data_IF_402072315937
#
_entry.id   IF_402072315937
#
_cell.length_a   1.000
_cell.length_b   1.000
_cell.length_c   1.000
_cell.angle_alpha   90.00
_cell.angle_beta   90.00
_cell.angle_gamma   90.00
#
_symmetry.space_group_name_H-M   'P 1'
#
loop_
_entity.id
_entity.type
_entity.pdbx_description
1 polymer ?
#
# COMPACT_ATOMS: atom_id res chain seq x y z
N UNK A 1 -17.02 -5.42 13.54
CA UNK A 1 -15.32 -6.36 13.94
C UNK A 1 -15.55 -6.65 12.10
N UNK A 2 -14.79 -6.89 11.60
CA UNK A 2 -14.31 -6.70 9.76
C UNK A 2 -14.37 -8.43 9.89
N UNK A 3 -15.99 -9.28 9.03
CA UNK A 3 -15.92 -10.32 8.79
C UNK A 3 -14.20 -10.82 8.36
N UNK A 4 -13.07 -10.16 8.09
CA UNK A 4 -11.93 -10.50 8.18
C UNK A 4 -11.27 -11.75 8.96
N UNK A 5 -11.58 -11.42 10.73
CA UNK A 5 -10.47 -11.59 11.22
C UNK A 5 -11.47 -12.85 12.29
N UNK A 6 -12.40 -12.60 12.92
CA UNK A 6 -13.22 -13.65 14.00
C UNK A 6 -12.92 -12.80 15.01
N UNK A 7 -12.17 -13.95 15.88
CA UNK A 7 -11.21 -13.45 16.84
C UNK A 7 -9.77 -12.88 16.61
N UNK A 8 -9.38 -13.62 15.56
CA UNK A 8 -7.86 -13.67 14.99
C UNK A 8 -7.51 -12.25 15.20
N UNK A 9 -6.06 -11.66 15.35
CA UNK A 9 -5.99 -10.50 14.74
C UNK A 9 -5.68 -10.30 13.18
N UNK A 10 -6.87 -9.21 13.11
CA UNK A 10 -6.73 -8.58 11.63
C UNK A 10 -5.62 -8.16 10.52
N UNK A 11 -4.62 -7.73 11.38
CA UNK A 11 -2.95 -7.43 10.92
C UNK A 11 -2.45 -8.39 10.08
N UNK A 12 -2.57 -9.62 11.32
CA UNK A 12 -1.85 -11.40 11.13
C UNK A 12 -2.70 -11.81 9.99
N UNK A 13 -4.25 -11.85 10.03
CA UNK A 13 -4.69 -12.52 9.52
C UNK A 13 -4.51 -11.42 7.55
N UNK A 14 -4.73 -10.19 7.47
CA UNK A 14 -4.36 -9.76 6.40
C UNK A 14 -2.86 -9.95 5.52
N UNK A 15 -1.86 -10.37 6.69
CA UNK A 15 -0.43 -10.38 6.25
C UNK A 15 -0.21 -11.83 5.85
N UNK A 16 -1.01 -12.78 6.21
CA UNK A 16 -0.86 -14.25 5.59
C UNK A 16 -2.00 -14.30 4.41
N UNK A 17 -2.91 -13.78 4.28
CA UNK A 17 -3.64 -13.98 2.70
C UNK A 17 -3.26 -13.03 1.63
N UNK A 18 -2.37 -12.50 1.92
CA UNK A 18 -1.48 -11.23 1.03
C UNK A 18 0.07 -12.53 0.73
N UNK A 19 0.61 -12.51 1.89
CA UNK A 19 1.51 -14.02 1.29
C UNK A 19 1.14 -14.78 0.53
N UNK A 20 0.19 -15.50 0.90
CA UNK A 20 -0.57 -16.81 0.15
C UNK A 20 -0.75 -16.47 -1.23
N UNK A 21 -1.59 -15.05 -1.53
CA UNK A 21 -1.67 -14.79 -2.70
C UNK A 21 -0.37 -14.25 -3.31
N UNK A 22 0.56 -14.01 -2.76
CA UNK A 22 1.81 -13.34 -3.66
C UNK A 22 2.61 -15.12 -4.12
N UNK A 23 2.46 -16.17 -2.65
CA UNK A 23 3.24 -17.11 -3.64
C UNK A 23 2.95 -17.91 -4.47
N UNK A 24 1.10 -17.80 -4.71
CA UNK A 24 0.53 -18.27 -5.34
C UNK A 24 0.52 -17.84 -6.97
N UNK A 25 0.57 -16.30 -6.85
CA UNK A 25 1.23 -15.84 -8.08
C UNK A 25 2.51 -16.33 -8.57
N UNK A 26 3.57 -16.36 -7.38
CA UNK A 26 4.94 -16.56 -8.19
C UNK A 26 4.97 -17.75 -8.74
N UNK A 27 4.34 -19.00 -8.88
CA UNK A 27 3.94 -20.24 -8.74
C UNK A 27 2.83 -20.61 -10.09
N UNK A 28 2.24 -19.32 -10.43
CA UNK A 28 2.13 -19.15 -11.59
C UNK A 28 3.04 -18.09 -12.65
N UNK A 29 4.34 -17.61 -12.20
CA UNK A 29 4.93 -17.02 -13.03
C UNK A 29 4.84 -15.36 -12.81
N UNK A 30 4.11 -15.25 -12.25
CA UNK A 30 4.50 -13.64 -11.34
C UNK A 30 5.37 -12.85 -10.75
N UNK A 31 6.34 -11.89 -11.51
CA UNK A 31 7.73 -11.60 -11.18
C UNK A 31 8.17 -10.04 -11.57
N UNK A 32 9.09 -9.79 -10.48
CA UNK A 32 9.49 -8.69 -11.04
C UNK A 32 10.82 -8.75 -10.10
N UNK A 33 11.13 -7.28 -9.79
CA UNK A 33 10.79 -5.85 -9.58
C UNK A 33 10.93 -5.39 -11.07
N UNK A 34 9.83 -4.62 -11.33
CA UNK A 34 8.73 -4.24 -10.98
C UNK A 34 7.53 -4.97 -10.56
N UNK A 35 6.59 -5.07 -9.56
CA UNK A 35 6.04 -6.10 -9.36
C UNK A 35 4.74 -5.36 -9.89
N UNK A 36 4.01 -6.19 -10.86
CA UNK A 36 2.88 -5.88 -11.61
C UNK A 36 1.40 -5.79 -11.29
N UNK A 37 0.82 -4.72 -10.69
CA UNK A 37 -0.60 -5.24 -10.10
C UNK A 37 -1.44 -5.56 -10.84
N UNK A 38 -1.14 -4.96 -12.37
CA UNK A 38 -2.49 -5.33 -13.55
C UNK A 38 -2.44 -7.19 -13.65
N UNK A 39 -0.74 -7.59 -14.16
CA UNK A 39 -0.50 -9.10 -13.94
C UNK A 39 -1.42 -9.73 -12.93
N UNK A 40 -1.33 -9.49 -11.73
CA UNK A 40 -1.86 -10.37 -10.51
C UNK A 40 -3.39 -10.24 -10.50
N UNK A 41 -4.26 -8.88 -10.74
CA UNK A 41 -5.12 -9.15 -11.23
C UNK A 41 -5.81 -10.22 -11.78
N UNK A 42 -5.55 -10.28 -12.84
CA UNK A 42 -5.46 -11.22 -14.32
C UNK A 42 -5.29 -12.28 -13.88
N UNK A 43 -4.17 -12.71 -13.15
CA UNK A 43 -4.03 -14.16 -12.64
C UNK A 43 -5.04 -14.67 -11.49
N UNK A 44 -5.62 -13.29 -11.19
CA UNK A 44 -6.66 -13.55 -9.98
C UNK A 44 -8.35 -13.22 -10.33
N UNK A 45 -8.54 -12.93 -12.43
CA UNK A 45 -9.52 -13.07 -12.73
C UNK A 45 -10.24 -11.61 -12.62
N UNK A 46 -9.83 -10.76 -12.47
CA UNK A 46 -10.10 -9.54 -12.01
C UNK A 46 -10.04 -8.10 -13.25
N UNK A 47 -10.99 -8.12 -13.84
CA UNK A 47 -10.84 -7.21 -14.76
C UNK A 47 -10.06 -5.71 -14.10
N UNK A 48 -9.38 -5.50 -14.62
CA UNK A 48 -8.77 -3.69 -14.46
C UNK A 48 -9.30 -3.04 -15.77
N UNK A 49 -9.31 -1.83 -15.52
CA UNK A 49 -10.59 -1.14 -16.97
C UNK A 49 -9.46 0.51 -16.65
N UNK A 50 -9.64 1.73 -17.27
CA UNK A 50 -9.33 3.10 -17.24
C UNK A 50 -10.35 3.50 -16.51
N UNK A 51 -10.93 4.56 -16.08
CA UNK A 51 -11.99 5.44 -16.40
C UNK A 51 -11.68 6.60 -15.42
N UNK A 52 -11.79 7.71 -16.17
CA UNK A 52 -11.73 9.23 -15.56
C UNK A 52 -12.65 10.03 -14.52
N UNK A 53 -13.44 8.60 -14.30
CA UNK A 53 -15.00 9.04 -13.28
C UNK A 53 -14.56 8.26 -12.27
N UNK A 54 -13.36 8.38 -11.63
CA UNK A 54 -12.57 7.56 -10.54
C UNK A 54 -11.94 8.43 -10.07
N UNK A 55 -11.67 8.71 -8.19
CA UNK A 55 -10.38 9.93 -8.50
C UNK A 55 -8.77 9.18 -8.37
N UNK A 56 -8.84 8.22 -7.79
CA UNK A 56 -7.67 7.28 -8.10
C UNK A 56 -7.72 5.55 -8.45
N UNK A 57 -8.45 4.65 -8.31
CA UNK A 57 -9.03 3.77 -8.05
C UNK A 57 -10.80 3.00 -7.38
N UNK A 58 -11.78 2.21 -8.10
CA UNK A 58 -12.63 1.67 -7.28
C UNK A 58 -12.71 0.31 -7.64
N UNK A 59 -13.06 -0.58 -6.72
CA UNK A 59 -13.30 -1.94 -6.62
C UNK A 59 -14.91 -1.87 -6.93
N UNK A 60 -15.66 -2.87 -7.49
CA UNK A 60 -16.79 -3.13 -8.03
C UNK A 60 -17.29 -4.14 -8.47
N UNK A 61 -18.18 -4.95 -8.56
CA UNK A 61 -18.97 -5.76 -9.38
C UNK A 61 -19.24 -5.72 -10.27
N UNK A 62 -18.58 -6.27 -11.42
CA UNK A 62 -18.55 -6.77 -12.98
C UNK A 62 -19.60 -7.44 -13.57
N UNK A 63 -19.86 -7.36 -14.45
CA UNK A 63 -21.04 -8.29 -15.04
C UNK A 63 -20.89 -9.95 -15.11
N UNK A 64 -21.78 -10.61 -14.37
CA UNK A 64 -22.05 -12.10 -14.22
C UNK A 64 -21.21 -12.35 -12.65
N UNK A 65 -20.60 -11.29 -12.16
CA UNK A 65 -20.91 -11.31 -10.50
C UNK A 65 -18.79 -11.48 -10.12
N UNK A 66 -18.10 -11.38 -11.34
CA UNK A 66 -17.00 -10.96 -11.55
C UNK A 66 -16.50 -9.97 -10.56
N UNK A 67 -15.52 -9.80 -9.58
CA UNK A 67 -14.62 -8.14 -9.35
C UNK A 67 -14.08 -7.25 -10.73
N UNK A 68 -14.35 -6.21 -10.59
CA UNK A 68 -13.61 -5.24 -11.74
C UNK A 68 -12.83 -4.24 -10.80
N UNK A 69 -11.75 -3.65 -10.78
CA UNK A 69 -11.03 -2.65 -10.67
C UNK A 69 -11.52 -1.63 -11.97
N UNK A 70 -11.17 -0.17 -11.63
CA UNK A 70 -11.60 0.74 -12.20
C UNK A 70 -10.49 1.75 -11.35
N UNK A 71 -8.99 2.04 -12.75
CA UNK A 71 -8.13 3.37 -12.12
C UNK A 71 -8.00 4.75 -12.76
N UNK A 72 -7.74 5.70 -12.39
CA UNK A 72 -8.15 6.62 -13.40
C UNK A 72 -6.72 6.88 -13.86
N UNK A 73 -6.86 6.78 -15.46
CA UNK A 73 -4.95 6.79 -16.15
C UNK A 73 -4.20 7.92 -15.80
N UNK A 74 -4.80 9.22 -15.29
CA UNK A 74 -4.06 10.76 -15.44
C UNK A 74 -3.17 10.33 -13.96
N UNK A 75 -3.28 9.36 -13.47
CA UNK A 75 -2.37 9.82 -12.16
C UNK A 75 -0.99 8.85 -12.35
N UNK A 76 0.02 9.59 -12.15
CA UNK A 76 1.53 9.02 -11.91
C UNK A 76 1.43 7.35 -12.13
N UNK A 77 2.64 7.29 -12.64
CA UNK A 77 2.44 5.35 -12.85
C UNK A 77 2.78 4.83 -11.54
N UNK A 78 3.77 5.47 -10.30
CA UNK A 78 3.32 4.64 -9.24
C UNK A 78 1.98 4.70 -8.31
N UNK A 79 1.28 5.96 -8.34
CA UNK A 79 0.19 6.38 -7.92
C UNK A 79 -0.46 5.12 -8.59
N UNK A 80 -1.01 4.77 -10.26
CA UNK A 80 -1.68 4.03 -10.13
C UNK A 80 -1.16 2.65 -10.04
N UNK A 81 -0.31 2.00 -9.82
CA UNK A 81 0.43 0.97 -9.63
C UNK A 81 0.02 0.60 -8.01
N UNK A 82 -0.05 1.59 -6.69
CA UNK A 82 -0.70 1.66 -5.31
C UNK A 82 -1.88 1.57 -5.36
N UNK A 83 -2.76 1.92 -6.39
CA UNK A 83 -4.51 2.06 -6.19
C UNK A 83 -4.32 1.12 -6.80
N UNK A 84 -4.25 -0.15 -8.13
CA UNK A 84 -4.72 -1.34 -8.02
C UNK A 84 -4.10 -2.36 -7.03
N UNK A 85 -3.24 -2.03 -6.77
CA UNK A 85 -2.62 -3.26 -5.93
C UNK A 85 -3.48 -3.06 -4.22
N UNK A 86 -3.81 -1.42 -3.82
CA UNK A 86 -4.86 -1.41 -3.22
C UNK A 86 -6.46 -1.89 -2.98
N UNK A 87 -7.15 -2.00 -4.41
CA UNK A 87 -8.26 -2.72 -4.55
C UNK A 87 -7.96 -3.94 -4.84
N UNK A 88 -6.57 -4.48 -5.19
CA UNK A 88 -6.51 -6.48 -5.01
C UNK A 88 -6.56 -6.39 -3.28
N UNK A 89 -5.57 -5.41 -2.38
CA UNK A 89 -6.33 -6.03 -1.54
C UNK A 89 -7.33 -5.89 -0.44
N UNK A 90 -8.82 -5.19 -1.31
CA UNK A 90 -9.95 -5.19 -0.65
C UNK A 90 -10.56 -6.43 -1.30
N UNK A 91 -10.04 -7.23 -2.30
CA UNK A 91 -10.68 -8.48 -2.69
C UNK A 91 -10.06 -9.27 -2.00
N UNK A 92 -9.31 -9.64 -1.05
CA UNK A 92 -8.81 -10.79 0.14
C UNK A 92 -10.02 -10.79 1.32
N UNK A 93 -10.74 -9.47 1.37
CA UNK A 93 -12.01 -9.53 2.39
C UNK A 93 -12.88 -10.79 1.63
N UNK A 94 -13.70 -11.41 2.84
CA UNK A 94 -14.73 -12.09 2.09
C UNK A 94 -15.90 -11.66 1.95
N UNK A 95 -16.33 -10.47 2.80
CA UNK A 95 -17.26 -10.02 2.46
C UNK A 95 -17.48 -8.64 1.15
N UNK A 96 -15.97 -8.77 0.56
CA UNK A 96 -15.40 -7.65 -0.57
C UNK A 96 -16.99 -7.33 -1.49
N UNK A 97 -17.88 -8.84 -1.82
CA UNK A 97 -18.93 -8.63 -3.22
C UNK A 97 -19.99 -8.19 -2.12
N UNK A 98 -20.32 -8.51 -0.64
CA UNK A 98 -21.13 -7.44 -0.04
C UNK A 98 -21.13 -6.30 0.28
N UNK A 99 -19.93 -5.67 0.30
CA UNK A 99 -19.52 -4.34 0.54
C UNK A 99 -19.80 -3.65 -0.32
N UNK A 100 -19.59 -3.79 -1.62
CA UNK A 100 -19.41 -3.19 -3.08
C UNK A 100 -20.56 -3.29 -3.22
N UNK A 101 -21.74 -4.29 -3.52
CA UNK A 101 -23.02 -4.45 -3.48
C UNK A 101 -23.95 -3.43 -2.25
N UNK A 102 -23.19 -3.13 -1.45
CA UNK A 102 -23.79 -2.16 -0.30
C UNK A 102 -23.28 -0.94 0.20
N UNK A 103 -22.18 -0.96 -0.38
CA UNK A 103 -20.92 0.54 -0.56
C UNK A 103 -21.89 1.98 -1.21
N UNK A 104 -23.24 1.39 -1.72
CA UNK A 104 -24.23 2.60 -2.23
C UNK A 104 -25.35 2.78 -1.22
N UNK A 105 -25.32 2.32 -0.28
CA UNK A 105 -25.92 2.45 1.05
C UNK A 105 -25.85 3.00 2.53
N UNK A 106 -24.21 3.04 2.37
CA UNK A 106 -23.70 4.06 3.38
C UNK A 106 -23.77 3.30 4.91
N UNK A 107 -23.33 2.02 5.27
CA UNK A 107 -23.90 1.50 6.42
C UNK A 107 -22.87 1.15 7.73
N UNK A 108 -21.83 1.28 7.25
CA UNK A 108 -20.27 1.03 8.05
C UNK A 108 -20.31 2.22 9.07
N UNK A 109 -19.77 1.63 10.38
CA UNK A 109 -19.05 2.66 11.22
C UNK A 109 -17.67 3.49 10.68
N UNK A 110 -17.10 4.84 11.28
CA UNK A 110 -16.02 5.25 10.76
C UNK A 110 -14.49 4.80 11.16
N UNK A 111 -14.76 3.88 12.34
CA UNK A 111 -13.90 3.15 12.47
C UNK A 111 -13.50 1.86 11.93
N UNK A 112 -14.76 1.27 11.60
CA UNK A 112 -14.06 0.15 10.48
C UNK A 112 -13.63 -0.04 9.18
N UNK A 113 -14.63 1.46 8.68
CA UNK A 113 -13.85 1.59 7.63
C UNK A 113 -12.09 2.24 7.73
N UNK A 114 -12.16 3.04 8.17
CA UNK A 114 -10.49 2.88 8.67
C UNK A 114 -9.49 1.96 8.78
N UNK A 115 -10.24 1.22 9.44
CA UNK A 115 -9.53 -0.19 10.04
C UNK A 115 -9.43 -1.14 8.30
N UNK A 116 -10.45 -1.23 7.47
CA UNK A 116 -10.16 -1.95 6.39
C UNK A 116 -9.20 -1.24 5.40
N UNK A 117 -9.01 0.01 5.03
CA UNK A 117 -8.38 1.03 4.38
C UNK A 117 -7.02 0.57 4.74
N UNK A 118 -6.58 0.69 5.88
CA UNK A 118 -5.53 0.65 7.10
C UNK A 118 -4.25 -0.70 6.54
N UNK A 119 -5.56 -1.89 6.63
CA UNK A 119 -5.04 -3.04 6.01
C UNK A 119 -5.28 -3.50 4.54
N UNK A 120 -6.12 -2.77 3.42
CA UNK A 120 -6.00 -2.85 2.22
C UNK A 120 -4.32 -1.92 2.45
N UNK A 121 -3.92 -0.44 2.62
CA UNK A 121 -2.75 -0.46 2.76
C UNK A 121 -1.66 -1.22 2.70
N UNK A 122 -1.73 -1.99 3.62
CA UNK A 122 -0.57 -3.21 3.91
C UNK A 122 -0.44 -4.18 3.42
N UNK A 123 -1.76 -4.64 2.76
CA UNK A 123 -1.43 -5.50 1.15
C UNK A 123 -1.64 -4.96 -0.18
N UNK A 124 -1.42 -3.89 -0.70
CA UNK A 124 -0.45 -2.70 -1.58
C UNK A 124 0.41 -3.01 -1.20
N UNK A 125 1.03 -2.46 0.24
CA UNK A 125 2.50 -2.09 0.19
C UNK A 125 3.35 -3.64 0.12
N UNK A 126 2.39 -4.63 0.52
CA UNK A 126 3.21 -6.22 0.28
C UNK A 126 3.06 -6.92 -0.97
N UNK A 127 2.25 -6.60 -2.27
CA UNK A 127 1.80 -6.97 -3.35
C UNK A 127 3.23 -6.03 -3.70
N UNK A 128 3.50 -4.82 -4.04
CA UNK A 128 4.82 -3.84 -4.77
C UNK A 128 5.80 -3.83 -4.46
N UNK A 129 5.71 -4.78 -2.87
CA UNK A 129 6.98 -4.86 -2.81
C UNK A 129 7.16 -6.01 -1.78
N UNK A 130 7.15 -7.43 -2.26
CA UNK A 130 7.04 -8.58 -1.61
C UNK A 130 8.42 -8.50 -0.40
N UNK A 131 8.42 -9.09 0.62
CA UNK A 131 9.11 -9.45 1.76
C UNK A 131 9.97 -10.78 1.22
N UNK A 132 11.67 -10.56 1.17
CA UNK A 132 12.22 -11.37 0.40
C UNK A 132 12.67 -10.82 -0.90
N UNK A 133 11.92 -9.88 -1.42
CA UNK A 133 12.90 -9.70 -2.76
C UNK A 133 13.53 -8.59 -2.39
N UNK A 134 13.87 -7.68 -1.38
CA UNK A 134 14.99 -6.37 -1.09
C UNK A 134 15.58 -7.27 -0.46
N UNK A 135 16.93 -7.11 -0.58
CA UNK A 135 18.42 -7.68 -0.64
C UNK A 135 18.65 -6.66 0.40
N UNK A 136 19.92 -7.48 0.79
CA UNK A 136 20.52 -6.77 2.32
C UNK A 136 20.83 -5.52 2.04
N UNK A 137 21.21 -5.21 0.80
CA UNK A 137 22.34 -4.08 0.79
C UNK A 137 22.02 -2.87 0.39
N UNK A 138 20.06 -3.82 -0.16
CA UNK A 138 19.32 -2.43 0.04
C UNK A 138 18.68 -2.23 0.93
N UNK A 139 18.59 -2.13 2.09
CA UNK A 139 18.23 -1.62 3.68
C UNK A 139 19.28 -1.03 4.09
N UNK A 140 20.62 -0.62 3.39
CA UNK A 140 21.41 0.64 4.08
C UNK A 140 20.37 1.56 3.71
N UNK A 141 20.62 2.70 4.79
CA UNK A 141 19.57 3.96 4.97
C UNK A 141 20.97 4.97 4.03
N UNK A 142 20.46 5.31 2.81
CA UNK A 142 21.08 6.34 1.79
C UNK A 142 20.00 6.69 0.78
N UNK A 143 20.02 7.73 0.65
CA UNK A 143 18.93 8.55 -0.17
C UNK A 143 18.74 8.20 -1.75
N UNK A 144 20.06 7.91 -1.92
CA UNK A 144 20.31 7.52 -3.33
C UNK A 144 19.75 6.32 -3.78
N UNK A 145 19.66 4.98 -2.46
CA UNK A 145 19.44 3.81 -2.69
C UNK A 145 18.01 4.36 -2.40
N UNK A 146 17.12 5.02 -1.97
CA UNK A 146 15.98 4.91 -1.99
C UNK A 146 15.48 5.51 -3.25
N UNK A 147 16.08 6.73 -3.87
CA UNK A 147 15.77 6.81 -5.36
C UNK A 147 15.94 5.66 -6.54
N UNK A 148 16.85 4.92 -6.01
CA UNK A 148 17.09 3.17 -7.08
C UNK A 148 15.76 2.42 -7.04
N UNK A 149 15.47 1.95 -5.97
CA UNK A 149 15.06 1.24 -5.62
C UNK A 149 13.09 1.90 -5.76
N UNK A 150 12.89 3.34 -5.83
CA UNK A 150 11.93 3.65 -6.36
C UNK A 150 11.72 3.68 -7.58
N UNK A 151 12.83 3.11 -8.21
CA UNK A 151 12.64 3.22 -10.35
C UNK A 151 12.55 1.66 -10.21
N UNK A 152 13.21 0.91 -9.42
CA UNK A 152 13.50 -0.28 -9.41
C UNK A 152 11.94 -1.23 -9.39
N UNK A 153 11.19 -0.40 -8.48
CA UNK A 153 10.18 -1.32 -7.75
C UNK A 153 8.90 -0.41 -8.30
N UNK A 154 9.06 0.58 -8.71
CA UNK A 154 7.75 1.42 -9.86
C UNK A 154 6.96 1.87 -8.25
N UNK A 155 7.13 2.52 -7.47
CA UNK A 155 6.26 2.81 -6.29
C UNK A 155 6.98 4.16 -6.09
N UNK A 156 6.45 4.91 -4.77
CA UNK A 156 6.69 6.15 -4.49
C UNK A 156 7.84 6.40 -3.66
N UNK A 157 8.90 7.25 -3.45
CA UNK A 157 10.01 7.43 -2.01
C UNK A 157 9.52 7.28 -0.80
N UNK A 158 8.29 7.69 -0.39
CA UNK A 158 7.37 7.21 0.94
C UNK A 158 7.03 5.85 1.02
N UNK A 159 6.90 5.00 -0.31
CA UNK A 159 6.45 3.67 -0.04
C UNK A 159 7.95 2.84 0.37
N UNK A 160 9.12 3.55 -0.47
CA UNK A 160 10.31 2.57 -0.31
C UNK A 160 11.09 2.81 1.27
N UNK A 161 10.66 4.15 1.33
CA UNK A 161 11.10 4.44 2.91
C UNK A 161 10.42 3.52 3.96
N UNK A 162 9.22 3.66 4.07
CA UNK A 162 8.60 2.63 5.09
C UNK A 162 8.65 1.82 5.05
N UNK A 163 9.18 0.27 4.08
CA UNK A 163 9.67 -0.65 3.42
C UNK A 163 11.23 -0.68 4.39
N UNK A 164 11.79 0.21 3.43
CA UNK A 164 13.01 -0.03 4.61
C UNK A 164 13.19 0.25 6.10
N UNK A 165 12.65 1.29 6.39
CA UNK A 165 12.10 1.30 8.13
C UNK A 165 11.94 -0.22 9.07
N UNK A 166 10.94 -0.45 8.11
CA UNK A 166 10.43 -2.37 8.65
C UNK A 166 11.41 -3.01 8.66
N UNK A 167 12.47 -3.31 7.65
CA UNK A 167 12.90 -4.27 7.21
C UNK A 167 14.35 -4.07 7.72
N UNK A 168 15.16 -3.06 8.40
CA UNK A 168 16.47 -2.60 8.31
C UNK A 168 16.72 -2.88 9.72
N UNK A 169 17.99 -3.24 9.98
CA UNK A 169 18.54 -3.44 11.48
C UNK A 169 19.26 -2.59 11.58
N UNK A 170 19.16 -1.35 11.29
CA UNK A 170 19.75 0.12 11.44
C UNK A 170 19.14 0.26 12.64
N UNK A 171 19.52 1.41 13.38
CA UNK A 171 18.74 1.86 14.35
C UNK A 171 18.63 3.23 13.95
N UNK A 172 17.44 3.67 13.02
CA UNK A 172 17.56 5.20 12.07
C UNK A 172 15.88 5.19 12.17
N UNK A 173 16.14 6.85 11.93
CA UNK A 173 14.22 7.04 11.59
C UNK A 173 14.39 7.87 10.53
N UNK A 174 13.03 7.27 9.75
CA UNK A 174 12.31 8.05 8.52
C UNK A 174 11.71 9.18 8.46
N UNK A 175 11.46 10.96 8.40
CA UNK A 175 10.95 11.77 8.17
C UNK A 175 9.66 11.92 6.77
N UNK A 176 9.18 12.73 7.09
CA UNK A 176 8.42 13.18 5.79
C UNK A 176 8.35 14.87 6.61
N UNK A 177 8.81 16.19 5.52
CA UNK A 177 8.62 17.15 5.77
C UNK A 177 8.38 18.16 4.64
N UNK A 178 7.71 19.17 5.09
CA UNK A 178 7.56 20.02 4.20
C UNK A 178 7.44 21.83 3.99
N UNK A 179 8.17 22.15 3.50
CA UNK A 179 8.56 23.68 3.44
C UNK A 179 7.40 24.34 3.98
N UNK A 180 7.50 25.44 4.65
CA UNK A 180 6.39 26.46 4.88
C UNK A 180 6.46 27.37 4.04
N UNK A 181 5.29 27.72 3.86
CA UNK A 181 5.64 28.62 2.47
C UNK A 181 6.03 30.31 2.33
N UNK A 182 5.88 31.23 3.70
CA UNK A 182 5.92 31.82 4.23
C UNK A 182 6.94 32.17 5.07
N UNK A 183 7.95 31.24 5.25
CA UNK A 183 9.03 31.04 5.85
C UNK A 183 10.46 31.88 5.42
N UNK A 184 10.54 33.08 5.90
CA UNK A 184 12.03 33.90 5.30
C UNK A 184 13.54 33.12 5.30
N UNK A 185 13.19 32.09 6.81
CA UNK A 185 14.08 31.30 6.75
C UNK A 185 14.27 30.13 6.46
N UNK A 186 13.30 29.92 5.52
CA UNK A 186 13.26 28.23 5.00
C UNK A 186 13.62 27.01 5.65
N UNK A 187 12.18 27.12 6.73
CA UNK A 187 11.71 26.23 7.86
C UNK A 187 11.16 24.95 7.22
N UNK A 188 11.43 23.70 7.83
CA UNK A 188 10.77 22.91 7.68
C UNK A 188 9.62 21.98 8.21
N UNK A 189 8.31 21.81 7.98
CA UNK A 189 7.59 21.55 9.24
C UNK A 189 7.67 19.77 8.98
N UNK A 190 7.95 19.12 10.17
CA UNK A 190 7.36 17.61 9.98
C UNK A 190 6.12 16.89 9.77
N UNK A 191 5.94 16.88 9.16
CA UNK A 191 4.52 15.81 8.83
C UNK A 191 4.63 14.49 9.76
N UNK A 192 5.63 13.94 9.77
CA UNK A 192 5.46 13.08 10.35
C UNK A 192 6.64 12.06 10.40
N UNK A 193 6.92 11.26 11.40
CA UNK A 193 8.57 10.78 11.53
C UNK A 193 8.17 9.74 12.01
N UNK A 194 9.00 8.37 11.46
CA UNK A 194 8.44 6.55 11.72
C UNK A 194 10.25 6.53 12.46
N UNK A 195 10.23 6.01 13.40
CA UNK A 195 11.68 4.76 13.79
C UNK A 195 11.45 3.47 13.36
N UNK A 196 13.01 3.47 12.76
CA UNK A 196 13.24 1.73 13.22
C UNK A 196 12.71 0.74 14.42
N UNK A 197 12.63 -0.51 13.87
CA UNK A 197 11.98 -1.79 15.00
C UNK A 197 13.08 -1.55 16.40
N UNK A 198 14.26 -0.61 15.91
CA UNK A 198 15.36 -0.47 16.96
C UNK A 198 15.56 1.15 17.44
N UNK A 199 14.62 1.68 17.08
CA UNK A 199 14.54 3.53 17.76
C UNK A 199 13.40 3.43 18.46
N UNK A 200 13.74 3.27 19.65
CA UNK A 200 13.10 3.72 21.20
C UNK A 200 12.73 5.53 21.43
N UNK A 201 12.90 5.97 20.64
CA UNK A 201 13.09 7.45 20.97
C UNK A 201 11.48 8.27 20.03
N UNK A 202 10.04 8.26 20.74
CA UNK A 202 8.78 9.35 20.07
C UNK A 202 9.53 10.67 19.27
N UNK A 203 9.56 10.92 18.10
CA UNK A 203 9.62 12.07 17.60
C UNK A 203 8.27 12.59 17.28
N UNK A 204 7.50 13.88 17.88
CA UNK A 204 6.30 14.27 17.14
C UNK A 204 6.27 14.60 15.92
N UNK A 205 5.19 14.51 15.35
CA UNK A 205 4.46 15.63 14.14
C UNK A 205 4.42 17.01 14.59
N UNK A 206 4.59 17.96 13.89
CA UNK A 206 4.54 19.45 13.55
C UNK A 206 6.02 20.35 14.58
N UNK A 207 7.28 19.56 14.84
CA UNK A 207 8.06 20.22 15.06
C UNK A 207 8.51 20.83 13.92
N UNK A 208 9.20 22.05 14.20
CA UNK A 208 9.88 23.16 12.62
C UNK A 208 11.45 22.80 12.93
N UNK A 209 11.95 22.25 12.16
CA UNK A 209 13.27 21.85 11.19
C UNK A 209 13.80 23.61 10.85
#
# INVERSE_FOLDING_TARGET
>A
MLKLAGDADPVEVISARVRDLIFEAFEQGWSGPPFDPFALAALRGIEVAPSENVVDAQILMGKGGALKILFNPDRALARINYSVAHEIGHSLFPDCAEIVRHRLKHTGSVREEWQLEMLCNMAAAEILMPVGTLRRDDLEPAIDRISELRKRYAVSSEAVLLRMLRLTQAKCLGFVARKEPDSSAGHYRLDYAIGSGLWKSPLHSGWSL
#
